data_IF_395544950540
#
_entry.id   IF_395544950540
#
_cell.length_a   1.000
_cell.length_b   1.000
_cell.length_c   1.000
_cell.angle_alpha   90.00
_cell.angle_beta   90.00
_cell.angle_gamma   90.00
#
_symmetry.space_group_name_H-M   'P 1'
#
loop_
_entity.id
_entity.type
_entity.pdbx_description
1 polymer ?
#
# COMPACT_ATOMS: atom_id res chain seq x y z
N UNK A 1 -10.83 -25.28 18.79
CA UNK A 1 -10.15 -24.21 18.17
C UNK A 1 -10.54 -22.85 18.46
N UNK A 2 -9.69 -22.51 19.03
CA UNK A 2 -10.22 -20.79 19.97
C UNK A 2 -10.26 -19.90 18.44
N UNK A 3 -11.62 -19.09 18.46
CA UNK A 3 -11.83 -18.35 17.71
C UNK A 3 -12.62 -18.66 16.06
N UNK A 4 -13.20 -19.78 16.51
CA UNK A 4 -13.74 -20.15 14.91
C UNK A 4 -14.29 -19.48 14.04
N UNK A 5 -15.21 -18.47 14.50
CA UNK A 5 -15.76 -17.53 13.58
C UNK A 5 -14.73 -16.35 12.36
N UNK A 6 -13.56 -16.17 13.46
CA UNK A 6 -12.26 -15.64 12.80
C UNK A 6 -11.30 -16.95 12.16
N UNK A 7 -11.54 -18.02 11.83
CA UNK A 7 -10.84 -18.66 10.98
C UNK A 7 -11.94 -19.43 10.09
N UNK A 8 -12.92 -18.78 10.09
CA UNK A 8 -14.17 -19.33 8.32
C UNK A 8 -13.24 -18.34 7.25
N UNK A 9 -13.12 -19.12 6.25
CA UNK A 9 -13.13 -18.78 5.27
C UNK A 9 -14.03 -17.68 4.76
N UNK A 10 -13.29 -16.44 3.79
CA UNK A 10 -14.42 -15.46 3.10
C UNK A 10 -14.34 -15.11 2.15
N UNK A 11 -15.20 -15.45 1.34
CA UNK A 11 -15.90 -15.53 0.02
C UNK A 11 -15.69 -13.32 -0.56
N UNK A 12 -14.87 -13.23 -0.86
CA UNK A 12 -14.98 -11.72 -1.63
C UNK A 12 -15.98 -11.46 -3.18
N UNK A 13 -16.24 -12.78 -3.61
CA UNK A 13 -16.82 -12.86 -4.74
C UNK A 13 -16.00 -13.10 -5.83
N UNK A 14 -14.55 -12.69 -5.53
CA UNK A 14 -13.88 -12.67 -6.93
C UNK A 14 -12.58 -13.98 -6.44
N UNK A 15 -12.42 -13.75 -4.92
CA UNK A 15 -11.59 -14.99 -4.44
C UNK A 15 -12.40 -15.40 -3.12
N UNK A 16 -11.42 -16.47 -2.81
CA UNK A 16 -11.56 -16.86 -1.33
C UNK A 16 -10.29 -16.73 -0.69
N UNK A 17 -10.83 -16.31 0.80
CA UNK A 17 -9.88 -15.87 2.27
C UNK A 17 -9.91 -17.44 2.81
N UNK A 18 -8.83 -17.72 3.25
CA UNK A 18 -8.50 -18.96 4.07
C UNK A 18 -9.15 -19.03 5.64
N UNK A 19 -9.17 -17.59 5.57
CA UNK A 19 -9.69 -17.20 7.03
C UNK A 19 -10.35 -15.22 6.84
N UNK A 20 -10.30 -14.86 8.17
CA UNK A 20 -10.72 -13.34 8.09
C UNK A 20 -9.79 -12.38 8.74
N UNK A 21 -8.68 -13.25 8.92
CA UNK A 21 -7.18 -12.47 9.31
C UNK A 21 -6.65 -11.60 8.14
N UNK A 22 -6.57 -9.98 8.74
CA UNK A 22 -5.87 -8.82 7.47
C UNK A 22 -4.71 -8.53 7.98
N UNK A 23 -3.78 -8.70 7.80
CA UNK A 23 -2.21 -7.90 8.18
C UNK A 23 -2.68 -6.66 6.85
N UNK A 24 -3.04 -5.61 8.27
CA UNK A 24 -3.22 -4.22 7.80
C UNK A 24 -1.83 -3.56 7.52
N UNK A 25 -1.86 -2.48 6.03
CA UNK A 25 -0.83 -1.84 5.32
C UNK A 25 -0.22 -1.37 6.62
N UNK A 26 1.66 -1.75 6.72
CA UNK A 26 2.45 -0.89 7.31
C UNK A 26 3.41 -1.08 6.25
N UNK A 27 4.16 0.64 6.80
CA UNK A 27 5.46 0.87 6.01
C UNK A 27 6.62 0.27 6.87
N UNK A 28 7.37 -0.77 6.54
CA UNK A 28 8.11 -1.86 6.68
C UNK A 28 9.58 -0.46 7.07
N UNK A 29 10.23 -0.15 5.80
CA UNK A 29 10.91 0.99 5.59
C UNK A 29 12.10 -0.15 4.97
N UNK A 30 11.83 -1.42 4.48
CA UNK A 30 12.24 -2.08 3.34
C UNK A 30 12.55 -1.61 1.96
N UNK A 31 11.43 -0.69 1.47
CA UNK A 31 11.33 -0.56 0.42
C UNK A 31 12.22 0.74 -0.35
N UNK A 32 12.91 1.13 0.33
CA UNK A 32 14.17 2.02 0.25
C UNK A 32 15.12 1.65 0.73
N UNK A 33 15.80 0.27 1.06
CA UNK A 33 16.84 -0.37 1.25
C UNK A 33 17.83 -1.17 0.30
N UNK A 34 18.70 -1.13 0.20
CA UNK A 34 19.20 -2.36 -0.12
C UNK A 34 19.14 -3.84 -0.23
N UNK A 35 18.63 -4.08 -1.27
CA UNK A 35 18.09 -5.61 -1.09
C UNK A 35 16.62 -5.90 -0.45
N UNK A 36 15.91 -4.79 -0.58
CA UNK A 36 14.53 -4.32 0.23
C UNK A 36 14.09 -5.37 -0.09
N UNK A 37 13.56 -5.81 -1.41
CA UNK A 37 12.58 -6.58 -1.62
C UNK A 37 12.71 -8.23 -1.29
N UNK A 38 13.62 -8.82 -1.25
CA UNK A 38 14.19 -9.91 -0.99
C UNK A 38 13.86 -9.95 0.74
N UNK A 39 14.10 -8.82 1.07
CA UNK A 39 14.21 -8.53 2.60
C UNK A 39 12.31 -8.80 3.37
N UNK A 40 11.99 -8.15 2.02
CA UNK A 40 10.30 -7.54 2.37
C UNK A 40 9.19 -9.09 1.86
N UNK A 41 10.20 -9.96 0.82
CA UNK A 41 9.33 -11.23 0.59
C UNK A 41 9.43 -12.19 1.83
N UNK A 42 10.82 -12.01 1.92
CA UNK A 42 11.35 -13.27 3.52
C UNK A 42 9.76 -12.79 4.90
N UNK A 43 10.38 -11.59 4.79
CA UNK A 43 8.94 -10.50 6.05
C UNK A 43 7.63 -10.72 5.77
N UNK A 44 7.12 -11.03 4.27
CA UNK A 44 5.79 -11.07 4.56
C UNK A 44 5.25 -12.70 3.99
N UNK A 45 6.52 -13.59 3.50
CA UNK A 45 6.70 -14.70 3.37
C UNK A 45 5.93 -15.72 4.54
N UNK A 46 6.90 -15.24 5.83
CA UNK A 46 6.47 -15.74 7.57
C UNK A 46 5.26 -15.16 8.24
N UNK A 47 4.59 -14.20 7.74
CA UNK A 47 3.17 -13.96 7.52
C UNK A 47 2.09 -14.81 7.26
N UNK A 48 2.09 -14.88 6.15
CA UNK A 48 2.13 -15.93 4.96
C UNK A 48 1.73 -17.53 5.37
N UNK A 49 3.06 -18.04 5.97
CA UNK A 49 3.24 -19.39 7.24
C UNK A 49 2.17 -19.12 8.05
N UNK A 50 2.14 -17.86 8.82
CA UNK A 50 1.37 -17.40 9.88
C UNK A 50 -0.20 -17.59 9.39
N UNK A 51 -0.28 -18.01 8.46
CA UNK A 51 -1.64 -18.13 7.98
C UNK A 51 -2.84 -16.89 8.36
N UNK A 52 -2.04 -15.95 8.12
CA UNK A 52 -3.31 -14.84 7.50
C UNK A 52 -3.23 -14.73 6.44
N UNK A 53 -4.93 -14.60 6.22
CA UNK A 53 -5.75 -14.63 5.41
C UNK A 53 -5.19 -13.95 4.06
N UNK A 54 -4.88 -12.55 4.23
CA UNK A 54 -5.01 -11.52 3.46
C UNK A 54 -3.54 -10.58 4.15
N UNK A 55 -2.85 -9.57 3.39
CA UNK A 55 -2.00 -9.05 3.37
C UNK A 55 -2.13 -8.19 2.49
N UNK A 56 -2.00 -6.73 3.39
CA UNK A 56 -1.82 -5.14 2.22
C UNK A 56 -0.36 -4.68 2.75
N UNK A 57 0.40 -4.47 1.65
CA UNK A 57 2.05 -4.00 1.83
C UNK A 57 1.89 -2.71 2.71
N UNK A 58 2.94 -1.79 2.87
CA UNK A 58 2.86 -0.44 2.74
C UNK A 58 2.71 0.53 1.85
N UNK A 59 2.63 1.52 1.27
CA UNK A 59 1.92 2.69 1.07
C UNK A 59 3.22 2.65 -0.13
N UNK A 60 2.71 2.19 -1.44
CA UNK A 60 3.59 2.24 -2.58
C UNK A 60 3.27 3.55 -3.68
N UNK A 61 3.73 4.94 -3.72
CA UNK A 61 3.45 5.77 -5.00
C UNK A 61 2.93 5.34 -6.02
N UNK A 62 1.59 6.05 -7.08
CA UNK A 62 1.66 5.55 -8.19
C UNK A 62 2.32 6.46 -9.11
N UNK A 63 3.17 7.66 -8.81
CA UNK A 63 3.93 8.48 -9.55
C UNK A 63 4.74 9.44 -8.73
N UNK A 64 6.50 10.05 -9.36
CA UNK A 64 7.14 10.40 -8.42
C UNK A 64 6.24 11.52 -7.64
N UNK A 65 5.35 12.49 -8.11
CA UNK A 65 5.23 13.07 -7.78
C UNK A 65 4.52 12.94 -6.14
N UNK A 66 3.93 11.69 -6.15
CA UNK A 66 3.42 10.60 -4.92
C UNK A 66 4.06 10.23 -3.90
N UNK A 67 5.42 10.01 -4.15
CA UNK A 67 6.39 9.24 -3.26
C UNK A 67 6.47 10.77 -1.73
N UNK A 68 7.09 9.99 -0.86
CA UNK A 68 6.95 10.84 0.47
C UNK A 68 8.24 11.48 0.23
N UNK A 69 9.60 11.29 -0.55
CA UNK A 69 10.77 11.43 -0.15
C UNK A 69 11.06 11.05 -1.07
N UNK A 70 12.84 12.06 -1.93
CA UNK A 70 13.00 11.69 -3.11
C UNK A 70 13.19 10.54 -3.40
N UNK A 71 13.65 9.36 -2.71
CA UNK A 71 14.16 8.04 -2.70
C UNK A 71 12.80 6.99 -2.28
N UNK A 72 11.67 7.87 -2.47
CA UNK A 72 10.42 6.72 -1.33
C UNK A 72 9.52 5.86 -2.32
N UNK A 73 9.33 5.15 -2.13
CA UNK A 73 8.86 3.65 -2.98
C UNK A 73 7.92 4.23 -4.25
N UNK A 74 8.00 3.96 -4.96
CA UNK A 74 6.81 4.19 -6.25
C UNK A 74 6.62 3.13 -7.28
N UNK A 75 5.85 2.51 -7.56
CA UNK A 75 5.15 2.02 -8.84
C UNK A 75 4.66 2.47 -10.30
N UNK A 76 5.55 2.64 -11.19
CA UNK A 76 5.28 3.04 -12.09
C UNK A 76 5.69 2.71 -13.76
N UNK A 77 6.79 1.53 -13.19
CA UNK A 77 7.62 0.91 -14.90
C UNK A 77 7.75 -0.71 -14.28
N UNK A 78 7.57 -1.51 -15.69
CA UNK A 78 7.67 -2.35 -15.36
C UNK A 78 9.06 -3.26 -14.54
N UNK A 79 9.73 -2.41 -14.43
CA UNK A 79 11.27 -2.86 -13.70
C UNK A 79 10.59 -2.88 -12.42
N UNK A 80 10.19 -1.73 -12.12
CA UNK A 80 9.91 -1.74 -10.85
C UNK A 80 8.80 -2.51 -10.44
N UNK A 81 7.81 -3.26 -11.18
CA UNK A 81 6.48 -4.18 -11.05
C UNK A 81 7.16 -5.24 -11.09
N UNK A 82 8.64 -5.73 -11.89
CA UNK A 82 9.17 -6.88 -11.49
C UNK A 82 9.89 -7.29 -10.09
N UNK A 83 9.75 -6.29 -9.49
CA UNK A 83 10.95 -6.08 -8.42
C UNK A 83 9.60 -6.84 -7.07
N UNK A 84 8.32 -6.64 -7.32
CA UNK A 84 7.48 -6.64 -6.35
C UNK A 84 6.90 -8.39 -7.29
N UNK A 85 7.38 -8.69 -8.04
CA UNK A 85 7.10 -10.12 -8.10
C UNK A 85 8.16 -11.01 -7.56
N UNK A 86 9.30 -9.98 -6.99
CA UNK A 86 9.78 -11.56 -5.66
C UNK A 86 9.09 -11.85 -4.72
N UNK A 87 8.59 -10.27 -4.49
CA UNK A 87 7.28 -10.24 -2.70
C UNK A 87 6.61 -10.88 -3.07
N UNK A 88 5.59 -10.81 -3.59
CA UNK A 88 4.37 -11.76 -4.48
C UNK A 88 4.41 -13.33 -4.76
N UNK A 89 5.80 -14.02 -5.48
CA UNK A 89 5.87 -14.75 -5.59
C UNK A 89 5.94 -15.63 -4.23
N UNK A 90 6.75 -14.91 -3.03
CA UNK A 90 7.05 -15.73 -1.87
C UNK A 90 6.02 -15.86 -1.09
N UNK A 91 5.16 -14.96 -0.71
CA UNK A 91 4.01 -14.73 -0.22
C UNK A 91 3.24 -15.86 -0.92
N UNK A 92 2.77 -15.96 -2.62
CA UNK A 92 2.08 -16.96 -3.05
C UNK A 92 2.71 -18.57 -2.75
N UNK A 93 4.09 -18.49 -2.30
CA UNK A 93 4.90 -19.85 -2.44
C UNK A 93 4.35 -20.67 -0.43
N UNK A 94 3.79 -19.83 -0.18
CA UNK A 94 3.17 -19.79 1.38
C UNK A 94 1.75 -19.97 1.27
N UNK A 95 0.93 -19.99 0.15
CA UNK A 95 -0.37 -19.89 0.27
C UNK A 95 -0.88 -19.16 0.61
N UNK A 96 -0.47 -17.60 0.58
CA UNK A 96 -0.74 -16.44 1.30
C UNK A 96 -1.69 -15.63 0.17
N UNK A 97 -2.05 -14.56 0.48
CA UNK A 97 -2.74 -13.78 0.04
C UNK A 97 -2.31 -12.16 -0.72
N UNK A 98 -2.03 -11.48 -1.15
CA UNK A 98 -1.24 -10.17 -1.00
C UNK A 98 -1.40 -9.04 -2.22
N UNK A 99 -2.15 -7.98 -0.99
CA UNK A 99 -2.41 -6.69 -2.15
C UNK A 99 -1.61 -5.79 -2.06
N UNK A 100 -1.28 -4.83 -2.96
CA UNK A 100 -0.56 -3.80 -3.51
C UNK A 100 -1.41 -2.36 -2.29
N UNK A 101 -0.75 -1.96 -1.41
CA UNK A 101 -1.54 -0.33 -1.35
C UNK A 101 -0.63 0.94 -1.95
N UNK A 102 -1.86 1.35 -3.00
CA UNK A 102 -1.34 2.48 -3.53
C UNK A 102 -1.66 3.64 -2.76
N UNK A 103 -0.59 4.79 -2.50
CA UNK A 103 -0.43 5.97 -1.88
C UNK A 103 -0.18 6.94 -2.32
N UNK A 104 -0.54 8.08 -2.28
CA UNK A 104 0.11 9.36 -2.98
C UNK A 104 -0.18 10.03 -1.91
N UNK A 105 1.58 10.49 -1.38
CA UNK A 105 1.13 11.47 -0.18
C UNK A 105 1.22 12.81 -0.59
N UNK A 106 0.80 13.21 -1.26
CA UNK A 106 0.27 14.55 -1.62
C UNK A 106 1.31 15.70 -0.62
N UNK A 107 0.38 16.56 0.33
CA UNK A 107 1.36 17.34 1.14
C UNK A 107 1.81 16.87 2.27
N UNK A 108 1.61 15.78 2.19
CA UNK A 108 2.16 15.36 3.10
C UNK A 108 4.02 14.84 3.39
N UNK A 109 3.94 14.96 1.79
CA UNK A 109 5.50 14.33 0.99
C UNK A 109 6.78 15.52 1.70
N UNK A 110 7.92 15.28 1.81
CA UNK A 110 9.27 16.07 1.96
C UNK A 110 9.68 16.18 0.80
N UNK A 111 9.29 16.26 -0.36
CA UNK A 111 9.70 16.43 -1.53
C UNK A 111 9.60 17.84 -1.81
N UNK A 112 10.30 18.54 -2.95
CA UNK A 112 10.37 20.02 -3.72
C UNK A 112 9.13 19.50 -4.92
N UNK A 113 9.07 18.63 -5.41
CA UNK A 113 8.04 18.22 -6.37
C UNK A 113 6.46 17.45 -6.11
N UNK A 114 6.60 18.05 -4.94
CA UNK A 114 5.03 17.44 -4.31
C UNK A 114 4.11 18.29 -5.08
N UNK A 115 2.81 17.81 -5.01
CA UNK A 115 1.71 18.42 -5.51
C UNK A 115 0.64 19.13 -4.37
N UNK A 116 0.83 20.51 -4.31
CA UNK A 116 -0.11 21.15 -3.48
C UNK A 116 -1.45 21.09 -4.04
N UNK A 117 -2.57 20.92 -3.42
CA UNK A 117 -3.67 21.08 -3.76
C UNK A 117 -4.05 22.64 -3.82
N UNK A 118 -4.61 22.78 -5.30
CA UNK A 118 -4.81 24.27 -5.73
C UNK A 118 -5.89 24.87 -4.27
N UNK A 119 -5.53 26.18 -3.90
CA UNK A 119 -6.38 26.48 -3.32
C UNK A 119 -7.37 26.88 -3.87
N UNK A 120 -8.61 26.68 -3.30
CA UNK A 120 -9.74 26.98 -4.11
C UNK A 120 -9.54 28.32 -3.90
N UNK A 121 -10.33 28.88 -4.82
CA UNK A 121 -10.53 30.06 -5.09
C UNK A 121 -11.91 30.31 -3.90
N UNK A 122 -11.60 30.98 -2.98
CA UNK A 122 -12.80 31.73 -2.12
C UNK A 122 -13.61 32.37 -3.00
N UNK A 123 -14.91 31.79 -2.82
CA UNK A 123 -15.99 32.85 -3.53
C UNK A 123 -15.83 34.02 -3.25
N UNK A 124 -15.24 34.97 -3.35
CA UNK A 124 -15.80 36.47 -3.01
C UNK A 124 -16.97 36.52 -2.19
N UNK A 125 -17.15 36.93 -1.29
CA UNK A 125 -18.87 37.56 -0.78
C UNK A 125 -19.37 37.87 -1.90
N UNK A 126 -20.84 37.88 -1.93
CA UNK A 126 -21.71 38.66 -3.06
C UNK A 126 -21.50 40.27 -2.30
N UNK A 127 -21.40 40.98 -3.70
CA UNK A 127 -21.64 42.73 -3.32
C UNK A 127 -22.54 43.16 -2.22
N UNK A 128 -22.38 43.83 -1.49
CA UNK A 128 -24.07 44.65 -0.68
C UNK A 128 -24.71 44.96 -1.79
N UNK A 129 -26.38 45.00 -1.09
CA UNK A 129 -27.03 45.39 -2.41
C UNK A 129 -26.86 47.02 -2.57
N UNK A 130 -26.83 47.44 -3.31
CA UNK A 130 -26.85 49.04 -3.36
C UNK A 130 -27.80 49.66 -3.07
N UNK A 131 -27.62 50.95 -2.58
CA UNK A 131 -28.93 51.99 -1.87
C UNK A 131 -29.92 52.48 -3.08
#
# INVERSE_FOLDING_TARGET
MPYPELMKPLDLGFTMLKNRALMGSMHVGLEEVENGFERMAAFYAERARGEVGLIVTGGISPNERGRPMPWGAKLTTEEEADHHRIVTAAVHAEGGKIALQILHFGRYAYHPTWSRPRPSRRRSPPSPPTP
#
